data_IF_615655443022
#
_entry.id   IF_615655443022
#
_cell.length_a   1.000
_cell.length_b   1.000
_cell.length_c   1.000
_cell.angle_alpha   90.00
_cell.angle_beta   90.00
_cell.angle_gamma   90.00
#
_symmetry.space_group_name_H-M   'P 1'
#
loop_
_entity.id
_entity.type
_entity.pdbx_description
1 polymer ?
#
# COMPACT_ATOMS: atom_id res chain seq x y z
N UNK A 1 28.76 -4.77 15.09
CA UNK A 1 27.78 -4.52 14.15
C UNK A 1 26.63 -4.16 14.89
N UNK A 2 26.67 -3.20 15.00
CA UNK A 2 25.23 -2.51 15.45
C UNK A 2 24.12 -3.42 14.63
N UNK A 3 22.95 -3.85 15.07
CA UNK A 3 22.14 -4.35 14.47
C UNK A 3 20.98 -3.41 14.48
N UNK A 4 21.04 -2.82 12.51
CA UNK A 4 20.54 -1.49 12.06
C UNK A 4 18.90 -1.90 12.16
N UNK A 5 18.51 -2.97 12.77
CA UNK A 5 17.25 -3.05 13.24
C UNK A 5 16.63 -2.91 14.49
N UNK A 6 15.63 -2.22 15.11
CA UNK A 6 15.80 -2.08 16.51
C UNK A 6 14.07 -3.06 16.69
N UNK A 7 14.20 -4.17 17.21
CA UNK A 7 13.30 -5.00 17.28
C UNK A 7 12.16 -4.83 18.80
N UNK A 8 11.51 -5.16 19.19
CA UNK A 8 10.53 -5.67 20.20
C UNK A 8 11.60 -7.17 20.77
N UNK A 9 11.09 -6.77 22.33
CA UNK A 9 11.74 -8.29 23.46
C UNK A 9 11.69 -9.21 22.62
N UNK A 10 9.97 -9.60 21.80
CA UNK A 10 9.59 -11.09 21.58
C UNK A 10 10.35 -11.27 19.94
N UNK A 11 10.88 -10.03 19.48
CA UNK A 11 11.74 -9.82 17.90
C UNK A 11 10.39 -9.89 16.85
N UNK A 12 8.89 -9.97 17.78
CA UNK A 12 7.80 -10.19 16.33
C UNK A 12 7.49 -8.09 16.06
N UNK A 13 7.78 -7.40 16.29
CA UNK A 13 7.37 -6.03 15.76
C UNK A 13 9.04 -5.32 15.82
N UNK A 14 9.26 -5.29 14.47
CA UNK A 14 10.44 -4.34 13.59
C UNK A 14 10.14 -2.42 14.04
N UNK A 15 10.51 -2.10 15.46
CA UNK A 15 9.78 -0.64 15.80
C UNK A 15 10.72 0.35 14.55
N UNK A 16 11.94 0.12 14.05
CA UNK A 16 12.50 1.09 13.71
C UNK A 16 13.80 0.65 12.71
N UNK A 17 14.23 0.82 11.93
CA UNK A 17 15.34 1.04 10.97
C UNK A 17 16.23 2.17 11.14
N UNK A 18 17.34 1.52 11.39
CA UNK A 18 18.33 2.57 11.53
C UNK A 18 19.47 2.69 10.59
N UNK A 19 19.45 2.19 10.09
CA UNK A 19 20.50 1.71 8.80
C UNK A 19 20.66 2.70 7.67
N UNK A 20 21.06 2.54 6.24
CA UNK A 20 20.96 3.40 5.11
C UNK A 20 21.73 2.15 3.81
N UNK A 21 21.14 0.85 3.98
CA UNK A 21 21.03 0.19 2.82
C UNK A 21 20.13 0.18 1.79
N UNK A 22 20.28 0.29 0.47
CA UNK A 22 19.57 0.11 -0.04
C UNK A 22 18.46 -0.78 -0.75
N UNK A 23 19.06 -1.83 -0.27
CA UNK A 23 18.15 -3.40 -0.52
C UNK A 23 18.31 -3.70 1.29
N UNK A 24 16.92 -4.46 1.47
CA UNK A 24 16.61 -4.92 2.96
C UNK A 24 16.02 -6.21 2.86
N UNK A 25 16.20 -7.30 3.97
CA UNK A 25 16.44 -8.31 4.06
C UNK A 25 15.39 -8.04 5.32
N UNK A 26 14.21 -8.08 5.35
CA UNK A 26 13.63 -8.18 6.92
C UNK A 26 14.08 -9.17 7.80
N UNK A 27 14.68 -9.14 8.93
CA UNK A 27 14.39 -10.56 10.09
C UNK A 27 13.23 -11.39 9.59
N UNK A 28 13.33 -12.84 9.70
CA UNK A 28 12.44 -13.79 9.73
C UNK A 28 11.71 -13.45 10.98
N UNK A 29 10.90 -14.52 11.20
CA UNK A 29 9.74 -14.15 12.34
C UNK A 29 8.88 -13.15 12.86
N UNK A 30 9.54 -11.24 11.92
CA UNK A 30 8.80 -10.51 12.02
C UNK A 30 7.41 -10.70 11.69
N UNK A 31 6.57 -10.36 12.75
CA UNK A 31 5.56 -9.95 12.40
C UNK A 31 4.60 -8.94 12.01
N UNK A 32 5.23 -7.97 12.85
CA UNK A 32 4.62 -6.61 11.92
C UNK A 32 5.68 -5.37 12.03
N UNK A 33 5.58 -5.08 10.50
CA UNK A 33 6.24 -3.65 10.17
C UNK A 33 5.57 -2.57 11.31
N UNK A 34 6.69 -2.06 12.36
CA UNK A 34 6.34 -1.15 13.29
C UNK A 34 5.48 0.00 13.06
N UNK A 35 4.70 0.87 13.43
CA UNK A 35 4.64 2.17 12.59
C UNK A 35 5.59 3.27 12.96
N UNK A 36 6.11 4.00 11.86
CA UNK A 36 6.50 4.32 11.39
C UNK A 36 7.98 4.60 11.13
N UNK A 37 8.04 2.46 11.14
CA UNK A 37 9.36 2.00 10.98
C UNK A 37 10.80 2.48 10.23
N UNK A 38 10.29 2.84 8.81
CA UNK A 38 10.77 3.53 8.14
C UNK A 38 10.45 4.42 7.68
N UNK A 39 9.67 5.35 8.32
CA UNK A 39 9.39 6.91 8.12
C UNK A 39 10.70 7.71 7.43
N UNK A 40 10.13 8.20 7.04
CA UNK A 40 10.93 8.82 5.56
C UNK A 40 12.66 8.76 5.30
N UNK A 41 12.55 7.43 4.89
CA UNK A 41 13.84 6.31 4.47
C UNK A 41 14.17 6.72 3.25
N UNK A 42 14.73 7.81 2.96
CA UNK A 42 15.60 7.99 1.47
C UNK A 42 16.10 7.04 0.98
N UNK A 43 16.52 6.03 1.64
CA UNK A 43 17.61 5.11 1.41
C UNK A 43 17.56 4.06 0.45
N UNK A 44 16.40 3.38 1.44
CA UNK A 44 15.54 1.74 0.79
C UNK A 44 15.21 2.34 -0.40
N UNK A 45 15.70 1.24 -1.54
CA UNK A 45 15.20 0.97 -2.99
C UNK A 45 13.94 -0.55 -3.02
N UNK A 46 14.39 -1.31 -2.16
CA UNK A 46 14.51 -2.79 -2.32
C UNK A 46 14.14 -3.06 -1.15
N UNK A 47 12.59 -3.55 -0.45
CA UNK A 47 12.47 -4.55 0.76
C UNK A 47 11.74 -5.76 0.17
N UNK A 48 12.17 -6.78 0.96
CA UNK A 48 11.89 -8.06 0.81
C UNK A 48 11.33 -8.40 2.41
N UNK A 49 10.13 -8.95 2.48
CA UNK A 49 9.11 -9.27 3.40
C UNK A 49 9.28 -10.73 3.91
N UNK A 50 9.39 -11.23 5.08
CA UNK A 50 9.21 -12.82 5.24
C UNK A 50 7.68 -12.52 5.60
N UNK A 51 7.60 -14.52 5.08
CA UNK A 51 6.16 -14.85 5.37
C UNK A 51 5.34 -14.40 6.37
N UNK A 52 6.34 -14.36 7.15
CA UNK A 52 5.77 -14.12 9.02
C UNK A 52 4.96 -12.50 9.26
N UNK A 53 5.30 -11.61 7.73
CA UNK A 53 4.68 -10.54 8.28
C UNK A 53 2.94 -10.51 8.09
N UNK A 54 2.28 -10.15 8.25
CA UNK A 54 0.97 -10.01 9.21
C UNK A 54 0.13 -8.31 8.59
N UNK A 55 1.35 -7.33 9.69
CA UNK A 55 0.05 -6.09 9.71
C UNK A 55 1.81 -5.14 9.13
N UNK A 56 1.59 -4.44 8.35
CA UNK A 56 1.99 -2.76 8.25
C UNK A 56 1.79 -1.99 8.55
N UNK A 57 2.15 -1.56 9.80
CA UNK A 57 1.11 -0.82 10.91
C UNK A 57 1.51 1.08 10.12
N UNK A 58 0.75 2.10 11.06
CA UNK A 58 0.63 3.26 10.56
C UNK A 58 2.26 3.99 10.21
N UNK A 59 1.85 4.58 8.93
CA UNK A 59 2.97 5.43 8.36
C UNK A 59 4.54 4.69 8.34
N UNK A 60 4.39 3.24 8.51
CA UNK A 60 5.56 2.14 8.35
C UNK A 60 6.52 2.20 6.91
N UNK A 61 6.29 3.01 6.22
CA UNK A 61 6.88 3.58 4.82
C UNK A 61 6.89 4.95 4.01
N UNK A 62 5.94 5.51 5.19
CA UNK A 62 5.65 7.17 4.72
C UNK A 62 7.16 7.44 4.33
N UNK A 63 6.80 8.60 3.31
CA UNK A 63 7.65 8.92 2.81
C UNK A 63 9.28 8.17 2.19
N UNK A 64 8.91 6.93 2.14
CA UNK A 64 10.17 6.37 1.35
C UNK A 64 10.81 6.93 0.07
N UNK A 65 10.46 7.45 -0.53
CA UNK A 65 10.38 8.58 -2.12
C UNK A 65 10.94 7.05 -2.84
N UNK A 66 12.18 6.91 -2.35
CA UNK A 66 13.50 5.89 -2.86
C UNK A 66 13.02 4.48 -3.12
N UNK A 67 11.96 3.99 -2.20
CA UNK A 67 11.46 3.04 -2.70
C UNK A 67 10.73 2.46 -4.00
N UNK A 68 11.41 1.82 -4.47
CA UNK A 68 11.06 1.38 -6.11
C UNK A 68 10.33 -0.52 -5.95
N UNK A 69 10.45 -1.27 -5.17
CA UNK A 69 10.05 -2.33 -5.09
C UNK A 69 9.87 -3.13 -3.30
N UNK A 70 8.70 -3.47 -3.44
CA UNK A 70 8.24 -4.28 -2.16
C UNK A 70 7.09 -5.65 -2.81
N UNK A 71 8.03 -6.73 -2.15
CA UNK A 71 7.43 -8.06 -2.49
C UNK A 71 6.70 -8.33 -1.20
N UNK A 72 5.58 -8.67 -1.40
CA UNK A 72 4.33 -8.66 -0.07
C UNK A 72 4.16 -10.56 0.14
N UNK A 73 4.21 -10.71 1.09
CA UNK A 73 4.20 -12.17 1.14
C UNK A 73 2.81 -12.72 1.55
N UNK A 74 2.50 -13.71 1.48
CA UNK A 74 1.08 -14.51 1.70
C UNK A 74 0.71 -14.53 3.00
N UNK A 75 1.28 -13.63 4.00
CA UNK A 75 0.82 -13.67 5.51
C UNK A 75 0.27 -12.33 5.50
N UNK A 76 0.58 -10.95 4.64
CA UNK A 76 0.11 -10.11 4.66
C UNK A 76 -1.62 -9.78 5.36
N UNK A 77 -2.09 -9.19 5.49
CA UNK A 77 -3.69 -9.09 6.27
C UNK A 77 -4.10 -7.90 6.00
N UNK A 78 -3.54 -7.12 6.36
CA UNK A 78 -3.85 -5.15 7.11
C UNK A 78 -2.57 -4.34 6.29
N UNK A 79 -3.21 -3.32 5.45
CA UNK A 79 -1.75 -2.33 5.31
C UNK A 79 -2.47 -1.62 5.72
N UNK A 80 -2.28 -0.31 6.89
CA UNK A 80 -2.59 0.32 8.21
C UNK A 80 -2.06 1.63 6.86
N UNK A 81 -3.19 2.78 8.26
CA UNK A 81 -3.27 4.05 7.74
C UNK A 81 -1.47 4.66 6.77
N UNK A 82 -1.90 5.50 5.85
CA UNK A 82 -0.59 5.62 5.48
C UNK A 82 0.41 4.90 5.38
N UNK A 83 0.87 4.06 5.16
CA UNK A 83 1.98 2.86 5.35
C UNK A 83 2.47 3.49 4.05
N UNK A 84 2.18 3.71 2.86
CA UNK A 84 3.24 3.90 1.71
C UNK A 84 2.80 4.84 1.24
N UNK A 85 2.16 6.17 2.00
CA UNK A 85 2.30 7.84 1.59
C UNK A 85 3.21 7.93 0.92
N UNK A 86 3.74 8.66 0.12
CA UNK A 86 4.26 9.31 -0.78
C UNK A 86 5.67 7.95 -1.31
N UNK A 87 5.55 7.09 -1.74
CA UNK A 87 6.31 6.52 -2.23
C UNK A 87 6.38 6.50 -3.65
N UNK A 88 7.06 7.69 -4.24
CA UNK A 88 6.90 7.78 -5.49
C UNK A 88 7.71 7.20 -6.76
N UNK A 89 8.34 6.23 -6.10
CA UNK A 89 9.28 5.77 -6.96
C UNK A 89 8.37 4.19 -6.93
N UNK A 90 7.50 3.65 -6.01
CA UNK A 90 6.68 2.39 -6.34
C UNK A 90 5.87 2.33 -7.45
N UNK A 91 5.95 1.67 -8.24
CA UNK A 91 5.04 1.88 -9.50
C UNK A 91 4.37 0.61 -9.60
N UNK A 92 4.50 -0.56 -9.18
CA UNK A 92 3.70 -2.10 -8.42
C UNK A 92 3.67 -2.26 -7.42
N UNK A 93 2.82 -2.90 -7.28
CA UNK A 93 2.50 -3.89 -6.11
C UNK A 93 1.01 -4.60 -6.22
N UNK A 94 1.91 -6.15 -6.35
CA UNK A 94 0.66 -7.21 -5.80
C UNK A 94 0.54 -7.47 -4.51
N UNK A 95 -0.81 -7.29 -4.15
CA UNK A 95 -1.63 -7.84 -2.75
C UNK A 95 -2.15 -9.11 -3.09
N UNK A 96 -1.32 -10.02 -2.33
CA UNK A 96 -1.51 -11.44 -1.92
C UNK A 96 -2.86 -11.35 -1.98
N UNK A 97 -3.39 -12.56 -1.57
CA UNK A 97 -4.66 -13.18 -1.59
C UNK A 97 -4.68 -13.00 -0.08
N UNK A 98 -4.15 -12.71 0.62
CA UNK A 98 -4.37 -12.52 2.70
C UNK A 98 -4.83 -11.11 3.02
N UNK A 99 -4.34 -10.13 1.69
CA UNK A 99 -4.65 -8.89 1.72
C UNK A 99 -6.08 -8.76 1.78
N UNK A 100 -6.84 -8.58 3.29
CA UNK A 100 -8.34 -7.90 3.03
C UNK A 100 -8.68 -7.01 3.47
N UNK A 101 -7.46 -5.71 3.68
CA UNK A 101 -8.14 -4.13 4.26
C UNK A 101 -6.98 -3.44 3.84
N UNK A 102 -7.23 -2.43 3.03
CA UNK A 102 -6.15 -0.97 2.78
C UNK A 102 -7.15 -0.12 3.17
N UNK A 103 -6.16 0.54 4.66
CA UNK A 103 -6.68 1.78 5.30
C UNK A 103 -6.59 2.86 5.17
N UNK A 104 -6.93 3.95 4.87
CA UNK A 104 -7.17 5.38 5.14
C UNK A 104 -5.66 5.96 4.56
N UNK A 105 -5.58 6.45 3.20
CA UNK A 105 -4.99 6.87 2.17
C UNK A 105 -3.49 5.98 2.33
N UNK A 106 -3.21 4.42 2.44
CA UNK A 106 -2.74 3.81 2.61
C UNK A 106 -1.25 3.82 1.02
N UNK A 107 -2.03 4.17 0.46
CA UNK A 107 -1.00 4.26 -0.90
C UNK A 107 -1.00 5.76 -1.72
N UNK A 108 -1.35 6.91 -0.42
CA UNK A 108 -2.13 7.95 -1.03
C UNK A 108 -0.74 8.85 -1.46
N UNK A 109 -0.42 9.50 -2.90
CA UNK A 109 0.33 10.03 -3.68
C UNK A 109 1.52 9.10 -3.54
N UNK A 110 1.70 8.16 -3.69
CA UNK A 110 2.53 7.06 -4.25
C UNK A 110 2.64 7.20 -5.85
N UNK A 111 3.99 6.52 -5.87
CA UNK A 111 3.82 6.55 -7.51
C UNK A 111 3.26 5.57 -8.29
N UNK A 112 2.31 4.42 -7.79
CA UNK A 112 1.51 3.69 -8.18
C UNK A 112 0.89 4.44 -9.79
N UNK A 113 1.22 3.05 -10.76
CA UNK A 113 0.75 3.44 -11.80
C UNK A 113 -0.18 1.71 -12.52
N UNK A 114 -0.01 0.48 -11.64
CA UNK A 114 -0.63 -0.74 -11.39
C UNK A 114 -0.70 -1.26 -10.36
N UNK A 115 -1.58 -2.09 -10.17
CA UNK A 115 -2.12 -2.66 -8.61
C UNK A 115 -2.46 -3.97 -8.83
N UNK A 116 -2.38 -5.24 -8.44
CA UNK A 116 -2.64 -6.58 -8.95
C UNK A 116 -4.03 -6.33 -7.10
N UNK A 117 -4.67 -6.77 -7.36
CA UNK A 117 -5.75 -6.61 -6.23
C UNK A 117 -6.10 -8.33 -5.69
N UNK A 118 -5.68 -7.91 -4.28
CA UNK A 118 -6.05 -9.41 -3.41
C UNK A 118 -7.85 -9.60 -3.85
N UNK A 119 -8.34 -11.20 -4.61
CA UNK A 119 -9.39 -11.72 -4.69
C UNK A 119 -10.33 -11.68 -3.55
N UNK A 120 -9.41 -12.10 -2.49
CA UNK A 120 -10.21 -11.72 -0.94
C UNK A 120 -10.49 -10.26 -0.35
N UNK A 121 -10.11 -9.68 -0.75
CA UNK A 121 -9.85 -8.31 -0.82
C UNK A 121 -11.26 -7.43 -0.58
N UNK A 122 -11.69 -7.21 1.24
CA UNK A 122 -13.20 -6.77 1.46
C UNK A 122 -13.49 -5.61 1.24
N UNK A 123 -12.15 -4.55 2.04
CA UNK A 123 -12.32 -3.06 2.30
C UNK A 123 -11.52 -2.32 1.59
N UNK A 124 -11.64 -1.36 0.86
CA UNK A 124 -10.94 -0.15 0.43
C UNK A 124 -11.09 1.46 1.30
N UNK A 125 -10.23 1.64 2.31
CA UNK A 125 -11.11 2.92 2.99
C UNK A 125 -10.73 4.39 2.26
N UNK A 126 -10.76 5.11 2.76
CA UNK A 126 -10.88 6.37 2.22
C UNK A 126 -9.72 6.86 1.79
N UNK A 127 -9.68 7.81 0.63
CA UNK A 127 -7.99 8.33 -0.31
C UNK A 127 -7.10 7.57 -0.23
N UNK A 128 -7.37 5.90 -0.12
CA UNK A 128 -6.35 4.76 -0.18
C UNK A 128 -4.95 5.07 -1.62
N UNK A 129 -5.49 5.38 -2.58
CA UNK A 129 -5.28 5.75 -3.79
C UNK A 129 -4.90 7.11 -4.39
N UNK A 130 -5.61 8.16 -3.35
CA UNK A 130 -6.07 9.43 -3.25
C UNK A 130 -4.17 9.96 -3.96
N UNK A 131 -4.69 10.91 -5.17
CA UNK A 131 -3.29 11.40 -5.94
C UNK A 131 -2.41 9.93 -6.70
N UNK A 132 -2.54 8.65 -6.98
CA UNK A 132 -2.03 8.02 -8.09
C UNK A 132 -2.54 8.03 -8.72
N UNK A 133 -1.93 7.90 -9.87
CA UNK A 133 -1.93 7.71 -11.45
C UNK A 133 -2.01 6.48 -11.72
N UNK A 134 -3.08 5.47 -11.24
CA UNK A 134 -3.32 4.49 -11.28
C UNK A 134 -4.17 3.97 -12.33
N UNK A 135 -3.69 2.90 -13.40
CA UNK A 135 -4.39 2.67 -14.31
C UNK A 135 -4.89 1.46 -14.29
N UNK A 136 -6.22 0.98 -14.10
CA UNK A 136 -7.31 0.11 -13.70
C UNK A 136 -7.84 -0.10 -14.94
N UNK A 137 -7.09 -1.46 -15.37
CA UNK A 137 -7.59 -2.51 -16.40
C UNK A 137 -8.51 -3.78 -16.55
N UNK A 138 -9.05 -3.75 -14.74
CA UNK A 138 -9.86 -4.70 -14.79
C UNK A 138 -10.42 -4.24 -13.77
N UNK A 139 -12.02 -5.17 -13.39
CA UNK A 139 -13.03 -4.39 -12.55
C UNK A 139 -12.08 -4.74 -11.32
N UNK A 140 -12.70 -4.37 -10.49
CA UNK A 140 -12.19 -4.06 -8.88
C UNK A 140 -13.05 -5.95 -8.38
N UNK A 141 -12.51 -6.55 -7.88
CA UNK A 141 -12.80 -7.94 -7.54
C UNK A 141 -13.98 -7.60 -6.80
N UNK A 142 -15.10 -9.02 -6.87
CA UNK A 142 -16.32 -8.91 -6.44
C UNK A 142 -16.19 -9.02 -5.05
N UNK A 143 -15.13 -9.50 -4.21
CA UNK A 143 -14.88 -9.76 -3.10
C UNK A 143 -15.07 -8.14 -2.05
N UNK A 144 -14.52 -7.27 -2.39
CA UNK A 144 -14.61 -6.14 -2.29
C UNK A 144 -16.38 -5.59 -1.91
N UNK A 145 -16.48 -5.62 -0.86
CA UNK A 145 -17.94 -4.75 -0.08
C UNK A 145 -17.99 -3.68 0.42
N UNK A 146 -16.76 -2.72 0.21
CA UNK A 146 -16.97 -1.05 0.73
C UNK A 146 -15.76 -0.49 -0.16
N UNK A 147 -15.79 0.68 -0.58
CA UNK A 147 -14.82 1.46 -1.25
C UNK A 147 -14.70 2.77 -0.37
N UNK A 148 -14.06 3.49 0.32
CA UNK A 148 -14.47 4.54 0.83
C UNK A 148 -13.95 6.14 0.02
N UNK A 149 -14.42 7.45 0.44
CA UNK A 149 -14.14 8.66 -0.42
C UNK A 149 -13.42 8.61 -1.09
N UNK A 150 -13.38 8.89 -2.47
CA UNK A 150 -12.12 9.05 -3.13
C UNK A 150 -10.78 8.27 -3.46
N UNK A 151 -11.25 7.00 -2.66
CA UNK A 151 -10.54 5.88 -2.60
C UNK A 151 -9.75 5.73 -3.93
N UNK A 152 -10.47 6.45 -5.16
CA UNK A 152 -10.11 5.81 -6.51
C UNK A 152 -9.57 7.37 -7.01
N UNK A 153 -9.40 8.35 -6.08
CA UNK A 153 -8.96 9.82 -6.64
C UNK A 153 -7.70 9.83 -7.64
N UNK A 154 -7.80 10.41 -8.81
CA UNK A 154 -7.11 10.45 -10.31
C UNK A 154 -7.07 9.18 -10.44
N UNK A 155 -7.28 8.24 -9.92
CA UNK A 155 -7.46 7.01 -10.59
C UNK A 155 -8.11 7.45 -12.60
N UNK A 156 -6.92 6.59 -13.43
CA UNK A 156 -7.42 6.24 -14.79
C UNK A 156 -7.72 5.53 -14.89
N UNK A 157 -9.27 5.87 -15.27
CA UNK A 157 -9.82 4.04 -15.69
C UNK A 157 -9.87 3.75 -17.33
N UNK A 158 -9.58 2.75 -17.65
CA UNK A 158 -9.23 2.53 -18.94
C UNK A 158 -10.03 2.34 -20.26
N UNK A 159 -11.52 2.15 -19.68
CA UNK A 159 -12.66 2.26 -20.04
C UNK A 159 -14.20 2.66 -20.07
N UNK A 160 -15.00 2.79 -20.00
CA UNK A 160 -16.33 3.38 -19.31
C UNK A 160 -17.29 2.44 -19.32
N UNK A 161 -17.05 0.96 -19.23
CA UNK A 161 -17.64 -0.20 -18.24
C UNK A 161 -17.19 -0.35 -16.93
N UNK A 162 -15.70 -0.30 -17.05
CA UNK A 162 -15.33 -0.79 -15.64
C UNK A 162 -15.69 1.10 -14.83
N UNK A 163 -15.70 1.57 -15.17
CA UNK A 163 -16.47 2.96 -14.88
C UNK A 163 -17.59 2.89 -14.24
N UNK A 164 -18.63 2.37 -15.19
CA UNK A 164 -19.92 2.40 -14.95
C UNK A 164 -19.92 1.30 -13.65
N UNK A 165 -19.42 0.04 -14.01
CA UNK A 165 -18.89 -0.80 -12.77
C UNK A 165 -19.03 -0.74 -11.94
N UNK A 166 -17.86 0.19 -11.21
CA UNK A 166 -17.17 1.14 -10.48
C UNK A 166 -18.31 1.76 -8.98
N UNK A 167 -19.03 3.26 -10.49
CA UNK A 167 -19.98 3.69 -9.97
C UNK A 167 -21.31 3.44 -9.54
N UNK A 168 -21.72 1.85 -10.66
CA UNK A 168 -23.10 1.38 -9.70
C UNK A 168 -22.93 0.52 -8.63
N UNK A 169 -21.36 0.09 -8.18
CA UNK A 169 -21.32 -0.66 -7.33
C UNK A 169 -21.55 0.36 -5.98
N UNK A 170 -20.07 0.84 -6.39
CA UNK A 170 -19.83 1.71 -4.84
C UNK A 170 -20.19 3.51 -4.75
N UNK A 171 -20.56 3.96 -5.69
CA UNK A 171 -21.10 5.67 -6.39
C UNK A 171 -20.22 6.26 -6.78
N UNK A 172 -20.52 7.58 -6.73
CA UNK A 172 -19.47 8.33 -7.26
C UNK A 172 -18.21 9.01 -6.53
N UNK A 173 -18.43 9.15 -5.35
CA UNK A 173 -18.03 9.46 -4.52
C UNK A 173 -16.49 8.95 -4.54
N UNK A 174 -16.61 8.19 -4.71
CA UNK A 174 -15.00 6.97 -4.51
C UNK A 174 -13.81 7.67 -5.73
N UNK A 175 -14.67 8.17 -6.41
CA UNK A 175 -13.33 9.02 -7.55
C UNK A 175 -13.29 10.36 -6.99
N UNK A 176 -12.31 11.11 -7.15
CA UNK A 176 -12.07 12.69 -7.28
C UNK A 176 -12.22 13.14 -8.48
N UNK A 177 -13.65 14.07 -8.91
CA UNK A 177 -13.78 14.86 -9.66
C UNK A 177 -12.45 15.89 -9.73
N UNK A 178 -11.56 15.81 -10.74
CA UNK A 178 -10.97 16.98 -10.26
C UNK A 178 -11.26 17.94 -11.37
N UNK A 179 -11.54 19.02 -11.05
CA UNK A 179 -12.23 20.69 -11.85
C UNK A 179 -10.93 20.52 -12.32
N UNK A 180 -10.15 20.29 -12.87
CA UNK A 180 -8.70 20.62 -13.54
C UNK A 180 -8.66 19.94 -15.35
N UNK A 181 -9.59 20.31 -15.65
CA UNK A 181 -9.73 20.27 -17.42
C UNK A 181 -8.39 21.35 -17.57
N UNK A 182 -7.31 20.11 -18.04
CA UNK A 182 -6.18 20.99 -18.92
C UNK A 182 -7.13 20.57 -20.52
#
# INVERSE_FOLDING_TARGET
MTEDFLLSNDRKRLIAYLGNKSVLVIPNDVEYIGEHAFFENLSIKVVKLPKSVRIIEKMAFCYCANLKDIVLQDGVEVISEMAFMCCYNLRYIELPNTVLVLKRSAFSSSGLRDVSFSINMKQIDDFVFGGCRLQLHTKLPNSITFVGVKALGSCRLVNEDIKADCIKRFGEEVFQYDNYRI
#
